data_IF_900596828035
#
_entry.id   IF_900596828035
#
_cell.length_a   1.000
_cell.length_b   1.000
_cell.length_c   1.000
_cell.angle_alpha   90.00
_cell.angle_beta   90.00
_cell.angle_gamma   90.00
#
_symmetry.space_group_name_H-M   'P 1'
#
loop_
_entity.id
_entity.type
_entity.pdbx_description
1 polymer ?
#
# COMPACT_ATOMS: atom_id res chain seq x y z
N UNK A 1 4.85 -28.62 6.57
CA UNK A 1 6.07 -28.14 7.03
C UNK A 1 5.74 -27.38 8.13
N UNK A 2 4.94 -26.16 8.34
CA UNK A 2 5.04 -25.25 9.11
C UNK A 2 4.70 -25.94 10.75
N UNK A 3 3.57 -26.61 11.57
CA UNK A 3 3.45 -26.83 12.36
C UNK A 3 3.80 -28.69 13.11
N UNK A 4 4.55 -29.26 11.79
CA UNK A 4 3.99 -30.56 12.31
C UNK A 4 2.98 -31.62 12.25
N UNK A 5 1.78 -31.52 11.55
CA UNK A 5 0.54 -31.98 11.75
C UNK A 5 -0.27 -31.83 10.19
N UNK A 6 -0.06 -33.21 10.04
CA UNK A 6 -0.59 -33.41 8.69
C UNK A 6 -2.14 -33.35 8.23
N UNK A 7 -2.60 -33.18 7.07
CA UNK A 7 -3.64 -32.84 6.37
C UNK A 7 -4.43 -31.22 6.99
N UNK A 8 -3.33 -30.48 7.25
CA UNK A 8 -3.88 -28.63 7.48
C UNK A 8 -3.22 -27.52 6.33
N UNK A 9 -2.42 -28.33 5.87
CA UNK A 9 -2.00 -27.56 4.69
C UNK A 9 -3.06 -27.80 3.34
N UNK A 10 -3.72 -26.60 2.81
CA UNK A 10 -4.22 -26.62 1.79
C UNK A 10 -3.03 -25.60 0.73
N UNK A 11 -3.61 -26.08 -0.44
CA UNK A 11 -2.68 -25.24 -1.74
C UNK A 11 -3.60 -25.11 -2.69
N UNK A 12 -4.01 -23.85 -2.99
CA UNK A 12 -4.67 -23.57 -3.92
C UNK A 12 -4.14 -23.47 -5.27
N UNK A 13 -4.24 -24.31 -6.36
CA UNK A 13 -3.52 -24.27 -7.60
C UNK A 13 -3.60 -23.47 -8.44
N UNK A 14 -4.86 -22.93 -8.23
CA UNK A 14 -5.87 -21.64 -8.88
C UNK A 14 -5.17 -20.73 -8.93
N UNK A 15 -4.74 -20.13 -7.63
CA UNK A 15 -4.51 -19.01 -7.12
C UNK A 15 -2.70 -18.83 -6.70
N UNK A 16 -1.89 -20.00 -6.94
CA UNK A 16 -0.86 -19.95 -6.35
C UNK A 16 -0.56 -20.28 -4.95
N UNK A 17 -1.61 -19.95 -4.39
CA UNK A 17 -1.75 -20.01 -2.91
C UNK A 17 -1.31 -21.24 -2.34
N UNK A 18 -0.87 -20.79 -0.78
CA UNK A 18 -1.26 -21.91 0.46
C UNK A 18 -1.40 -21.79 1.11
N UNK A 19 -2.22 -22.11 2.23
CA UNK A 19 -2.75 -21.52 3.59
C UNK A 19 -2.80 -22.87 4.92
N UNK A 20 -1.88 -22.84 5.84
CA UNK A 20 -1.98 -23.99 7.06
C UNK A 20 -3.38 -23.84 7.86
N UNK A 21 -4.30 -24.25 7.62
CA UNK A 21 -5.25 -23.90 8.71
C UNK A 21 -5.57 -24.20 10.07
N UNK A 22 -4.07 -24.84 10.53
CA UNK A 22 -3.73 -24.73 11.92
C UNK A 22 -2.74 -23.72 12.83
N UNK A 23 -1.66 -23.40 11.76
CA UNK A 23 -1.33 -22.18 12.64
C UNK A 23 -1.25 -20.64 11.51
N UNK A 24 -2.12 -20.72 10.60
CA UNK A 24 -2.15 -19.58 9.60
C UNK A 24 -0.80 -18.88 9.11
N UNK A 25 0.04 -20.39 8.92
CA UNK A 25 0.55 -19.62 7.65
C UNK A 25 0.42 -19.63 6.08
N UNK A 26 0.50 -19.09 5.94
CA UNK A 26 0.18 -18.32 4.26
C UNK A 26 1.09 -17.99 3.59
N UNK A 27 1.44 -18.06 2.11
CA UNK A 27 2.18 -17.41 0.95
C UNK A 27 1.69 -18.03 -0.53
N UNK A 28 2.59 -17.92 -1.18
CA UNK A 28 2.67 -18.51 -2.51
C UNK A 28 3.29 -19.37 -2.55
N UNK A 29 3.56 -19.90 -3.99
CA UNK A 29 3.78 -21.54 -4.00
C UNK A 29 5.71 -21.29 -4.34
N UNK A 30 6.06 -20.31 -4.19
CA UNK A 30 7.79 -20.24 -4.52
C UNK A 30 7.86 -19.69 -3.01
N UNK A 31 7.17 -19.54 -2.19
CA UNK A 31 7.28 -18.90 -0.49
C UNK A 31 7.79 -20.80 0.06
N UNK A 32 6.46 -21.58 -0.56
CA UNK A 32 6.71 -22.71 -0.37
C UNK A 32 7.49 -23.43 -0.48
N UNK A 33 7.53 -23.73 -1.74
CA UNK A 33 9.55 -23.69 -2.53
C UNK A 33 10.47 -23.34 -1.71
N UNK A 34 10.47 -22.26 -1.57
CA UNK A 34 11.66 -21.96 -1.11
C UNK A 34 12.29 -22.46 0.50
N UNK A 35 10.61 -22.88 1.56
CA UNK A 35 10.96 -23.13 2.63
C UNK A 35 10.61 -25.27 2.57
N UNK A 36 9.95 -25.53 1.46
CA UNK A 36 10.31 -26.88 1.65
C UNK A 36 11.93 -27.47 1.29
N UNK A 37 12.13 -26.79 0.06
CA UNK A 37 13.97 -26.65 -0.28
C UNK A 37 14.93 -26.74 0.37
N UNK A 38 14.37 -25.78 1.71
CA UNK A 38 15.20 -25.12 2.49
C UNK A 38 16.41 -24.21 1.56
N UNK A 39 15.70 -23.19 0.34
CA UNK A 39 16.63 -22.66 -0.58
C UNK A 39 16.89 -21.34 0.34
N UNK A 40 17.84 -20.48 -0.01
CA UNK A 40 18.35 -19.05 0.52
C UNK A 40 17.88 -17.81 -0.45
N UNK A 41 17.76 -18.94 -2.13
CA UNK A 41 17.57 -17.77 -2.90
C UNK A 41 15.88 -17.58 -3.60
N UNK A 42 15.83 -16.47 -3.95
CA UNK A 42 14.70 -16.02 -5.62
C UNK A 42 14.78 -17.38 -6.30
N UNK A 43 16.21 -17.02 -6.86
CA UNK A 43 16.37 -17.86 -8.10
C UNK A 43 17.08 -19.59 -7.80
N UNK A 44 17.19 -19.90 -6.94
CA UNK A 44 16.95 -20.90 -6.60
C UNK A 44 15.32 -21.84 -6.81
N UNK A 45 14.41 -20.95 -5.85
CA UNK A 45 13.31 -21.49 -6.15
C UNK A 45 13.26 -21.53 -7.29
N UNK A 46 12.92 -20.30 -8.40
CA UNK A 46 12.56 -19.88 -9.21
C UNK A 46 13.28 -21.45 -10.38
N UNK A 47 14.01 -22.06 -10.01
CA UNK A 47 15.07 -23.13 -10.79
C UNK A 47 14.13 -24.50 -10.60
N UNK A 48 14.04 -24.59 -9.33
CA UNK A 48 13.14 -25.75 -9.25
C UNK A 48 11.57 -25.75 -10.10
N UNK A 49 10.72 -24.84 -9.59
CA UNK A 49 9.81 -24.19 -10.14
C UNK A 49 9.65 -24.81 -11.92
N UNK A 50 10.49 -24.25 -12.35
CA UNK A 50 10.83 -24.38 -13.54
C UNK A 50 11.13 -25.64 -14.18
N UNK A 51 12.01 -26.81 -13.07
CA UNK A 51 11.67 -28.31 -13.20
C UNK A 51 9.98 -28.73 -13.79
N UNK A 52 9.39 -28.42 -13.17
CA UNK A 52 8.16 -28.55 -12.92
C UNK A 52 7.26 -27.99 -14.21
N UNK A 53 7.50 -26.89 -15.03
CA UNK A 53 6.52 -26.40 -16.04
C UNK A 53 6.17 -27.63 -17.15
N UNK A 54 6.79 -28.74 -17.36
CA UNK A 54 6.81 -29.59 -18.54
C UNK A 54 5.49 -30.84 -17.76
N UNK A 55 4.99 -30.31 -16.89
CA UNK A 55 4.12 -31.51 -16.43
C UNK A 55 2.70 -31.35 -16.74
N UNK A 56 2.67 -30.32 -17.48
CA UNK A 56 1.11 -30.24 -18.44
C UNK A 56 0.26 -28.58 -17.50
N UNK A 57 1.07 -28.58 -16.61
CA UNK A 57 0.09 -27.60 -15.54
C UNK A 57 0.49 -26.17 -16.22
N UNK A 58 -0.58 -26.28 -16.88
CA UNK A 58 -1.04 -24.18 -17.53
C UNK A 58 -1.09 -23.80 -16.50
N UNK A 59 -0.53 -22.93 -16.02
CA UNK A 59 -0.82 -21.71 -15.77
C UNK A 59 -1.59 -20.90 -15.83
N UNK A 60 -3.12 -21.33 -15.64
CA UNK A 60 -4.02 -20.30 -16.44
C UNK A 60 -3.44 -18.22 -16.44
N UNK A 61 -2.78 -18.20 -17.18
CA UNK A 61 -2.57 -16.68 -16.87
C UNK A 61 -4.14 -16.23 -17.41
N UNK A 62 -4.89 -15.84 -15.88
CA UNK A 62 -5.84 -15.04 -16.30
C UNK A 62 -5.54 -13.94 -17.00
N UNK A 63 -5.49 -13.45 -18.16
CA UNK A 63 -5.36 -12.37 -18.39
C UNK A 63 -6.37 -12.07 -17.58
N UNK A 64 -6.09 -11.26 -16.78
CA UNK A 64 -6.89 -9.44 -16.32
C UNK A 64 -6.93 -9.19 -17.88
N UNK A 65 -8.44 -9.33 -18.07
CA UNK A 65 -8.17 -8.41 -19.37
C UNK A 65 -8.43 -6.78 -18.73
N UNK A 66 -7.33 -5.96 -18.93
CA UNK A 66 -7.61 -4.86 -18.94
C UNK A 66 -9.12 -4.04 -19.53
N UNK A 67 -9.96 -4.46 -18.36
CA UNK A 67 -11.72 -3.54 -18.87
C UNK A 67 -10.56 -2.21 -18.45
N UNK A 68 -11.05 -1.22 -19.94
CA UNK A 68 -10.88 0.32 -20.31
C UNK A 68 -11.31 0.87 -18.66
N UNK A 69 -11.00 1.07 -17.70
CA UNK A 69 -10.80 2.00 -16.38
C UNK A 69 -11.49 3.14 -16.83
N UNK A 70 -13.27 2.73 -16.70
CA UNK A 70 -13.74 4.15 -16.77
C UNK A 70 -13.71 5.14 -15.46
N UNK A 71 -13.44 6.40 -16.30
CA UNK A 71 -13.01 7.58 -15.33
C UNK A 71 -13.86 7.53 -14.32
N UNK A 72 -13.38 7.50 -13.23
CA UNK A 72 -13.95 7.99 -12.04
C UNK A 72 -14.41 9.22 -11.64
N UNK A 73 -15.73 9.41 -11.44
CA UNK A 73 -16.90 10.82 -11.48
C UNK A 73 -16.59 11.11 -9.89
N UNK A 74 -15.82 12.44 -9.75
CA UNK A 74 -15.99 12.75 -8.69
C UNK A 74 -17.28 13.25 -7.89
N UNK A 75 -17.58 13.72 -6.65
CA UNK A 75 -18.77 13.96 -5.81
C UNK A 75 -19.40 15.36 -6.78
N UNK A 76 -20.67 15.30 -6.50
CA UNK A 76 -21.28 16.71 -7.34
C UNK A 76 -20.87 17.32 -6.35
N UNK A 77 -20.72 18.80 -7.00
CA UNK A 77 -20.29 20.18 -5.97
C UNK A 77 -19.08 19.77 -5.37
N UNK A 78 -18.12 19.24 -5.93
CA UNK A 78 -16.73 19.18 -5.94
C UNK A 78 -15.76 20.14 -6.38
N UNK A 79 -15.12 20.79 -5.26
CA UNK A 79 -14.24 21.83 -5.39
C UNK A 79 -12.81 22.10 -5.05
N UNK A 80 -11.53 22.68 -5.78
CA UNK A 80 -10.65 22.54 -5.37
C UNK A 80 -10.55 22.79 -4.29
N UNK A 81 -9.48 22.62 -3.43
CA UNK A 81 -8.89 23.35 -1.61
C UNK A 81 -8.84 24.73 -1.90
N UNK A 82 -8.48 25.81 -2.47
CA UNK A 82 -8.12 27.14 -3.41
C UNK A 82 -9.28 27.49 -3.61
N UNK A 83 -10.65 26.91 -3.83
CA UNK A 83 -11.62 27.80 -4.42
C UNK A 83 -12.68 28.11 -3.20
N UNK A 84 -13.52 28.23 -3.42
CA UNK A 84 -14.55 28.80 -2.74
C UNK A 84 -14.34 29.64 -1.49
N UNK A 85 -14.90 30.36 -1.04
CA UNK A 85 -15.20 31.53 0.04
C UNK A 85 -15.96 30.59 1.30
N UNK A 86 -17.19 29.81 1.10
CA UNK A 86 -18.12 29.51 2.36
C UNK A 86 -17.13 28.93 3.93
N UNK A 87 -18.12 28.78 4.34
CA UNK A 87 -17.55 28.04 5.54
C UNK A 87 -17.22 26.43 5.78
N UNK A 88 -17.63 25.95 4.70
CA UNK A 88 -17.29 25.06 4.62
C UNK A 88 -15.52 24.77 3.75
N UNK A 89 -15.61 25.83 3.11
CA UNK A 89 -13.86 25.54 2.39
C UNK A 89 -13.18 26.14 3.40
N UNK A 90 -13.94 27.10 3.86
CA UNK A 90 -12.92 27.66 5.47
C UNK A 90 -12.24 26.42 5.95
N UNK A 91 -13.24 25.61 6.65
CA UNK A 91 -13.01 24.68 7.61
C UNK A 91 -11.74 23.66 6.52
N UNK A 92 -12.56 23.22 6.22
CA UNK A 92 -10.99 21.94 4.79
C UNK A 92 -9.87 22.73 4.63
N UNK A 93 -9.53 24.21 4.43
CA UNK A 93 -8.45 24.14 4.43
C UNK A 93 -7.79 24.47 5.71
N UNK A 94 -7.94 24.90 6.51
CA UNK A 94 -8.17 24.82 8.06
C UNK A 94 -7.56 23.53 8.59
N UNK A 95 -8.53 22.61 8.54
CA UNK A 95 -7.88 21.13 8.79
C UNK A 95 -6.72 20.95 7.92
N UNK A 96 -6.36 21.43 6.04
CA UNK A 96 -5.41 20.90 6.19
C UNK A 96 -3.79 21.80 6.11
N UNK A 97 -3.87 22.65 6.93
CA UNK A 97 -2.98 24.18 7.74
C UNK A 97 -2.41 23.13 8.39
N UNK A 98 -3.95 22.35 9.68
CA UNK A 98 -3.42 22.11 11.00
C UNK A 98 -2.50 20.38 10.75
N UNK A 99 -2.75 19.60 9.94
CA UNK A 99 -1.75 19.06 9.37
C UNK A 99 -0.40 19.27 8.94
N UNK A 100 -0.27 20.73 9.04
CA UNK A 100 0.54 21.01 8.17
C UNK A 100 1.74 21.07 7.01
N UNK A 101 0.05 21.14 5.79
CA UNK A 101 -0.12 21.14 4.40
C UNK A 101 -0.50 22.77 4.09
N UNK A 102 0.21 23.48 3.02
CA UNK A 102 -0.58 24.42 1.95
C UNK A 102 -1.87 24.01 1.14
N UNK A 103 -2.83 24.44 1.57
CA UNK A 103 -3.80 24.37 0.88
C UNK A 103 -3.42 24.45 -1.08
N UNK A 104 -2.68 25.42 -0.92
CA UNK A 104 -2.72 25.29 -2.32
C UNK A 104 -1.74 24.42 -3.22
N UNK A 105 -0.79 23.86 -2.42
CA UNK A 105 0.08 23.16 -2.59
C UNK A 105 -1.09 21.66 -3.37
N UNK A 106 -1.72 21.48 -2.55
CA UNK A 106 -3.04 20.01 -2.26
C UNK A 106 -3.60 20.59 -3.64
N UNK A 107 -4.09 21.49 -4.24
CA UNK A 107 -4.85 21.76 -4.88
C UNK A 107 -4.50 21.38 -6.16
N UNK A 108 -3.04 21.46 -6.87
CA UNK A 108 -2.60 21.26 -7.42
C UNK A 108 -2.34 19.50 -7.53
N UNK A 109 -2.57 19.32 -6.57
CA UNK A 109 -2.92 17.34 -6.59
C UNK A 109 -4.14 16.95 -7.04
N UNK A 110 -5.02 18.21 -6.90
CA UNK A 110 -6.34 17.74 -7.20
C UNK A 110 -6.84 18.09 -6.33
N UNK A 111 -6.66 17.46 -5.02
CA UNK A 111 -7.49 17.42 -4.28
C UNK A 111 -8.73 18.67 -3.71
N UNK A 112 -9.49 18.25 -2.92
CA UNK A 112 -10.54 19.46 -2.85
C UNK A 112 -11.65 19.12 -1.70
N UNK A 113 -12.68 19.23 -1.80
CA UNK A 113 -14.02 18.95 -1.18
C UNK A 113 -15.35 19.03 -1.94
N UNK A 114 -16.04 18.36 -0.92
CA UNK A 114 -17.23 18.81 -1.95
C UNK A 114 -18.42 19.40 -0.75
N UNK A 115 -19.58 19.53 -1.68
CA UNK A 115 -20.54 20.56 -1.21
C UNK A 115 -22.07 19.27 -1.22
N UNK A 116 -21.86 18.37 -1.94
CA UNK A 116 -23.17 17.45 -2.22
C UNK A 116 -23.57 16.82 -0.05
N UNK A 117 -24.53 16.63 -0.15
CA UNK A 117 -25.01 15.78 0.92
C UNK A 117 -23.79 14.68 1.79
N UNK A 118 -23.79 13.99 0.82
CA UNK A 118 -22.85 12.35 1.60
C UNK A 118 -21.53 12.96 1.69
N UNK A 119 -20.88 13.58 1.05
CA UNK A 119 -19.63 14.11 1.05
C UNK A 119 -19.23 15.22 1.84
N UNK A 120 -20.72 16.45 2.51
CA UNK A 120 -20.42 17.25 3.37
C UNK A 120 -19.59 17.26 4.34
N UNK A 121 -18.59 17.84 4.43
CA UNK A 121 -17.22 17.59 5.48
C UNK A 121 -16.23 16.92 5.26
N UNK A 122 -16.25 16.36 4.02
CA UNK A 122 -15.34 15.60 3.58
C UNK A 122 -14.26 16.10 2.46
N UNK A 123 -12.81 15.63 2.74
CA UNK A 123 -11.78 15.99 1.27
C UNK A 123 -11.99 14.75 0.62
N UNK A 124 -11.78 15.10 -0.33
CA UNK A 124 -11.69 14.33 -1.53
C UNK A 124 -10.65 14.60 -2.18
N UNK A 125 -10.41 13.27 -2.11
CA UNK A 125 -8.25 12.86 -2.74
C UNK A 125 -8.39 11.85 -3.57
N UNK A 126 -7.97 12.67 -4.69
CA UNK A 126 -8.17 11.51 -5.99
C UNK A 126 -7.11 10.72 -5.97
N UNK A 127 -6.79 9.89 -6.99
CA UNK A 127 -6.23 8.50 -7.03
C UNK A 127 -6.18 9.17 -9.04
N UNK A 128 -5.09 9.11 -9.31
CA UNK A 128 -4.60 9.09 -10.45
C UNK A 128 -4.06 7.82 -11.08
N UNK A 129 -4.18 7.73 -12.32
CA UNK A 129 -3.34 6.60 -13.50
C UNK A 129 -3.46 7.00 -14.86
N UNK A 130 -2.77 7.36 -15.87
CA UNK A 130 -2.75 7.63 -16.82
C UNK A 130 -3.27 9.02 -17.13
N UNK A 131 -3.11 10.01 -15.88
CA UNK A 131 -3.83 11.11 -15.73
C UNK A 131 -5.29 11.30 -15.14
N UNK A 132 -5.80 10.09 -16.05
CA UNK A 132 -7.20 10.10 -15.09
C UNK A 132 -7.21 9.84 -13.79
N UNK A 133 -8.46 10.21 -13.12
CA UNK A 133 -8.75 9.98 -11.65
C UNK A 133 -9.48 8.35 -12.19
N UNK A 134 -9.13 7.56 -11.10
CA UNK A 134 -9.19 5.94 -10.98
C UNK A 134 -10.24 5.51 -9.79
N UNK A 135 -10.03 6.65 -8.74
CA UNK A 135 -10.73 6.38 -7.46
C UNK A 135 -10.59 7.81 -6.78
N UNK A 136 -11.14 7.74 -5.98
CA UNK A 136 -10.66 8.61 -4.59
C UNK A 136 -10.66 8.33 -3.40
N UNK A 137 -10.40 8.92 -2.56
CA UNK A 137 -10.53 8.42 -0.72
C UNK A 137 -11.24 9.93 -0.37
N UNK A 138 -12.65 10.10 0.49
CA UNK A 138 -13.05 11.08 1.53
C UNK A 138 -12.85 10.81 2.72
N UNK A 139 -12.03 12.17 3.04
CA UNK A 139 -11.13 11.75 4.60
C UNK A 139 -12.41 13.29 5.33
N UNK A 140 -12.94 11.98 6.35
CA UNK A 140 -13.53 13.18 7.35
C UNK A 140 -12.93 14.47 8.18
N UNK A 141 -12.98 15.97 7.56
CA UNK A 141 -12.58 16.70 8.40
C UNK A 141 -13.33 17.57 9.56
N UNK A 142 -14.78 17.17 9.75
CA UNK A 142 -15.87 17.81 10.45
C UNK A 142 -15.67 16.94 11.87
N UNK A 143 -15.36 15.49 11.98
CA UNK A 143 -15.67 14.25 13.00
C UNK A 143 -17.48 14.19 12.96
N UNK A 144 -17.93 14.43 11.90
CA UNK A 144 -19.54 14.07 12.11
C UNK A 144 -20.25 12.91 11.75
N UNK A 145 -18.96 11.90 11.08
CA UNK A 145 -19.08 10.35 10.50
C UNK A 145 -17.88 9.87 10.06
N UNK A 146 -18.25 8.74 9.46
CA UNK A 146 -17.09 7.60 9.45
C UNK A 146 -15.93 8.99 9.08
N UNK A 147 -14.80 7.79 9.80
CA UNK A 147 -13.26 8.90 9.13
C UNK A 147 -12.90 8.84 7.59
N UNK A 148 -13.59 7.85 7.10
CA UNK A 148 -13.26 7.57 5.56
C UNK A 148 -14.72 7.19 4.77
N UNK A 149 -14.60 7.93 3.85
CA UNK A 149 -15.97 7.56 2.69
C UNK A 149 -15.06 7.25 1.31
N UNK A 150 -15.35 5.96 0.97
CA UNK A 150 -14.63 5.32 -0.43
C UNK A 150 -15.86 5.22 -1.56
N UNK A 151 -15.35 5.04 -2.66
CA UNK A 151 -16.92 5.16 -3.60
C UNK A 151 -16.88 3.56 -3.43
N UNK A 152 -18.56 3.09 -3.32
CA UNK A 152 -19.03 1.83 -4.09
C UNK A 152 -18.51 1.06 -5.15
N UNK A 153 -18.05 0.24 -5.00
CA UNK A 153 -18.12 -0.44 -6.25
C UNK A 153 -18.74 -0.43 -7.20
N UNK A 154 -19.62 0.04 -7.54
CA UNK A 154 -20.62 0.45 -8.41
C UNK A 154 -20.40 1.47 -8.98
N UNK A 155 -19.60 2.39 -8.51
CA UNK A 155 -19.47 3.67 -8.82
C UNK A 155 -17.76 3.21 -8.95
N UNK A 156 -16.79 2.32 -9.02
CA UNK A 156 -15.44 2.31 -8.99
C UNK A 156 -14.92 1.28 -9.78
N UNK A 157 -15.06 1.38 -10.86
CA UNK A 157 -13.81 -0.23 -11.72
C UNK A 157 -13.01 -1.05 -10.89
N UNK A 158 -12.64 -0.28 -9.70
CA UNK A 158 -11.31 -0.94 -8.91
C UNK A 158 -11.66 -0.60 -7.36
N UNK A 159 -11.49 -1.73 -6.42
CA UNK A 159 -11.39 -2.25 -5.39
C UNK A 159 -10.63 -1.00 -4.49
N UNK A 160 -10.35 -0.64 -3.05
CA UNK A 160 -9.27 0.18 -2.54
C UNK A 160 -7.96 -1.16 -2.53
N UNK A 161 -8.35 -2.55 -2.46
CA UNK A 161 -7.16 -3.43 -2.46
C UNK A 161 -6.52 -3.16 -3.60
N UNK A 162 -7.08 -2.88 -4.92
CA UNK A 162 -6.26 -2.82 -5.95
C UNK A 162 -5.53 -1.53 -6.62
N UNK A 163 -5.85 -0.51 -5.39
CA UNK A 163 -5.40 0.77 -5.93
C UNK A 163 -4.04 1.03 -5.13
N UNK A 164 -3.43 1.88 -6.12
CA UNK A 164 -2.18 2.71 -4.55
C UNK A 164 -1.95 4.04 -5.36
N UNK A 165 -1.98 5.07 -4.03
CA UNK A 165 -2.13 6.16 -4.21
C UNK A 165 -1.11 6.70 -5.12
N UNK A 166 -0.58 7.73 -5.82
CA UNK A 166 0.36 8.09 -6.45
C UNK A 166 1.81 6.56 -6.73
N UNK A 167 0.76 5.45 -7.68
CA UNK A 167 1.28 4.59 -8.50
C UNK A 167 2.01 4.35 -9.01
N UNK A 168 2.37 5.65 -10.30
CA UNK A 168 3.51 5.90 -11.18
C UNK A 168 4.66 6.16 -9.96
N UNK A 169 4.71 6.49 -8.96
CA UNK A 169 5.95 6.65 -9.09
C UNK A 169 6.92 5.29 -8.88
N UNK A 170 6.46 4.10 -8.73
CA UNK A 170 6.75 2.69 -8.88
C UNK A 170 7.30 2.66 -10.19
N UNK A 171 7.43 3.54 -11.25
CA UNK A 171 7.20 3.17 -12.44
C UNK A 171 8.74 4.19 -12.71
N UNK A 172 8.30 5.67 -12.06
CA UNK A 172 9.39 6.68 -12.11
C UNK A 172 10.31 7.19 -11.24
N UNK A 173 10.69 6.29 -10.23
CA UNK A 173 11.70 6.32 -9.51
C UNK A 173 11.93 5.15 -8.75
N UNK A 174 13.60 5.03 -8.63
CA UNK A 174 14.55 4.03 -8.22
C UNK A 174 13.91 3.64 -6.28
N UNK A 175 13.36 4.36 -6.15
CA UNK A 175 12.98 4.28 -4.47
C UNK A 175 11.59 5.05 -4.11
N UNK A 176 10.92 4.16 -3.49
CA UNK A 176 9.99 5.14 -2.79
C UNK A 176 9.29 4.63 -1.28
N UNK A 177 8.52 5.76 -0.96
CA UNK A 177 7.91 5.77 0.24
C UNK A 177 6.57 4.45 0.79
N UNK A 178 6.94 3.78 0.86
CA UNK A 178 5.15 3.24 1.53
C UNK A 178 4.66 3.37 2.75
N UNK A 179 3.41 3.89 2.62
CA UNK A 179 2.98 4.13 4.13
C UNK A 179 1.61 3.56 4.21
N UNK A 180 0.97 3.63 5.08
CA UNK A 180 -0.39 3.09 5.44
C UNK A 180 -1.80 4.60 4.62
N UNK A 181 -1.30 5.99 5.17
CA UNK A 181 -1.74 6.78 4.63
C UNK A 181 -1.34 8.01 3.39
N UNK A 182 -2.28 8.40 3.50
CA UNK A 182 -1.96 9.56 2.10
C UNK A 182 -1.04 10.80 2.76
N UNK A 183 -1.80 11.18 3.87
CA UNK A 183 -0.74 12.11 4.70
C UNK A 183 0.23 12.11 4.91
N UNK A 184 0.54 10.77 5.56
CA UNK A 184 2.03 10.00 5.44
C UNK A 184 3.02 10.33 4.50
N UNK A 185 2.49 9.63 3.30
CA UNK A 185 3.11 9.20 2.24
C UNK A 185 3.24 10.87 1.80
N UNK A 186 2.70 11.76 1.29
CA UNK A 186 3.10 13.12 1.20
C UNK A 186 3.64 13.72 1.92
N UNK A 187 3.77 13.58 3.37
CA UNK A 187 4.53 14.41 4.07
C UNK A 187 5.99 13.80 4.05
N UNK A 188 6.31 12.45 3.55
CA UNK A 188 7.93 12.03 3.21
C UNK A 188 8.04 12.62 1.47
N UNK A 189 7.00 12.34 0.96
CA UNK A 189 7.55 13.28 -0.32
C UNK A 189 6.39 12.78 -1.13
N UNK A 190 5.97 14.05 -1.85
CA UNK A 190 4.91 14.41 -2.85
C UNK A 190 4.80 13.13 -4.31
N UNK A 191 6.08 13.19 -4.58
CA UNK A 191 6.55 12.31 -5.65
C UNK A 191 6.86 10.95 -5.33
N UNK A 192 7.32 10.94 -4.48
CA UNK A 192 8.06 9.28 -4.40
C UNK A 192 7.40 8.60 -2.92
N UNK A 193 6.37 9.17 -2.33
CA UNK A 193 5.56 8.84 -1.36
C UNK A 193 4.32 8.30 -2.17
N UNK A 194 3.88 6.56 -1.77
CA UNK A 194 2.82 5.74 -2.61
C UNK A 194 2.01 5.13 -0.86
N UNK A 195 0.83 5.08 -1.18
CA UNK A 195 0.19 4.81 0.57
C UNK A 195 -1.08 3.61 -0.31
N UNK A 196 -1.53 2.92 0.57
CA UNK A 196 -2.37 1.59 0.13
C UNK A 196 -3.90 2.21 0.38
N UNK A 197 -3.93 3.37 0.85
CA UNK A 197 -5.14 3.53 1.80
C UNK A 197 -5.65 3.03 2.41
N UNK A 198 -5.44 2.05 3.00
CA UNK A 198 -5.65 1.19 4.32
C UNK A 198 -4.34 0.42 4.77
N UNK A 199 -4.71 0.20 5.94
CA UNK A 199 -3.89 -0.43 7.06
C UNK A 199 -3.30 -2.12 6.58
N UNK A 200 -3.56 -2.52 5.75
CA UNK A 200 -2.92 -3.84 5.22
C UNK A 200 -2.66 -3.98 3.97
N UNK A 201 -1.68 -4.31 3.18
CA UNK A 201 -1.54 -4.41 2.13
C UNK A 201 -2.14 -5.75 1.29
N UNK A 202 -2.54 -5.53 0.45
CA UNK A 202 -3.51 -6.86 -0.47
C UNK A 202 -2.57 -7.43 -0.99
N UNK A 203 -2.49 -8.85 -1.52
CA UNK A 203 -1.73 -9.55 -2.44
C UNK A 203 -1.62 -8.38 -3.71
N UNK A 204 -2.80 -7.78 -4.11
CA UNK A 204 -2.69 -7.21 -5.59
C UNK A 204 -1.77 -6.22 -5.51
N UNK A 205 -1.76 -5.06 -4.35
CA UNK A 205 -1.02 -3.96 -4.05
C UNK A 205 0.85 -4.73 -4.09
N UNK A 206 0.62 -5.77 -3.22
CA UNK A 206 2.20 -6.17 -3.14
C UNK A 206 2.20 -7.17 -4.73
N UNK A 207 1.74 -7.51 -5.17
CA UNK A 207 2.53 -7.93 -6.93
C UNK A 207 2.65 -6.76 -7.54
N UNK A 208 1.95 -5.56 -7.62
CA UNK A 208 2.07 -4.32 -8.26
C UNK A 208 3.56 -3.53 -8.23
N UNK A 209 3.78 -3.82 -6.31
CA UNK A 209 4.95 -3.16 -5.90
C UNK A 209 5.82 -4.17 -6.51
N UNK A 210 6.23 -5.98 -6.06
CA UNK A 210 6.78 -6.67 -6.62
C UNK A 210 7.42 -6.45 -8.40
N UNK A 211 6.24 -6.10 -8.97
CA UNK A 211 6.28 -6.43 -10.81
C UNK A 211 7.03 -4.69 -11.30
N UNK A 212 6.81 -4.18 -10.78
CA UNK A 212 7.41 -2.87 -10.99
C UNK A 212 8.96 -2.51 -10.89
N UNK A 213 9.59 -1.54 -11.93
CA UNK A 213 10.79 -1.83 -12.19
C UNK A 213 12.14 -0.43 -11.00
N UNK A 214 10.77 -0.05 -9.20
CA UNK A 214 11.55 0.28 -8.55
C UNK A 214 12.42 -0.68 -7.75
N UNK A 215 13.39 -0.58 -7.26
CA UNK A 215 14.84 -0.85 -7.03
C UNK A 215 14.40 -1.05 -4.77
N UNK A 216 14.09 -0.23 -4.86
CA UNK A 216 14.03 0.26 -2.88
C UNK A 216 12.74 0.48 -2.85
N UNK A 217 12.24 -0.32 -1.78
CA UNK A 217 10.84 0.18 -0.69
C UNK A 217 11.36 0.33 0.55
N UNK A 218 10.95 2.13 1.06
CA UNK A 218 11.30 1.89 2.46
C UNK A 218 9.49 1.92 2.70
N UNK A 219 9.37 1.19 3.69
CA UNK A 219 8.23 0.72 4.32
C UNK A 219 8.18 1.54 5.52
N UNK A 220 7.27 2.56 5.57
CA UNK A 220 7.21 3.43 6.73
C UNK A 220 5.77 3.24 7.05
N UNK A 221 5.17 2.40 7.97
CA UNK A 221 4.24 1.74 8.31
C UNK A 221 4.09 2.30 9.76
N UNK A 222 2.18 2.71 10.16
CA UNK A 222 2.35 3.24 11.42
C UNK A 222 2.88 2.63 12.42
N UNK A 223 3.36 3.01 13.87
CA UNK A 223 3.97 1.73 14.78
C UNK A 223 3.13 1.10 15.21
N UNK A 224 1.04 1.00 15.13
CA UNK A 224 1.06 0.17 15.73
C UNK A 224 1.18 -1.50 14.89
N UNK A 225 1.55 -1.49 13.74
CA UNK A 225 1.31 -2.28 12.74
C UNK A 225 2.58 -2.69 12.64
N UNK A 226 3.59 -2.92 13.40
CA UNK A 226 5.01 -3.59 13.43
C UNK A 226 4.94 -4.94 12.70
N UNK A 227 4.12 -5.73 13.48
CA UNK A 227 4.10 -7.44 12.77
C UNK A 227 3.75 -7.40 11.23
N UNK A 228 2.99 -6.52 11.13
CA UNK A 228 1.99 -7.07 9.60
C UNK A 228 3.43 -5.85 8.51
N UNK A 229 4.24 -4.78 8.90
CA UNK A 229 5.34 -4.85 8.55
C UNK A 229 5.99 -5.35 7.83
N UNK A 230 7.11 -6.21 9.46
CA UNK A 230 7.77 -6.95 8.62
C UNK A 230 7.39 -8.15 7.99
N UNK A 231 6.11 -9.04 8.10
CA UNK A 231 5.26 -9.67 7.39
C UNK A 231 5.62 -9.09 5.64
N UNK A 232 5.38 -8.26 6.03
CA UNK A 232 5.63 -7.71 4.37
C UNK A 232 7.25 -7.17 3.89
N UNK A 233 7.58 -6.78 4.76
CA UNK A 233 9.02 -6.50 4.27
C UNK A 233 9.51 -7.69 4.32
N UNK A 234 9.82 -9.25 4.76
CA UNK A 234 10.27 -10.47 4.77
C UNK A 234 9.41 -10.79 2.98
N UNK A 235 8.02 -10.49 2.98
CA UNK A 235 8.44 -10.81 1.35
C UNK A 235 8.80 -9.89 0.29
N UNK A 236 8.69 -8.43 0.68
CA UNK A 236 9.28 -8.03 -0.53
C UNK A 236 10.93 -7.55 -0.71
N UNK A 237 11.24 -8.32 0.53
CA UNK A 237 13.50 -8.10 0.43
C UNK A 237 13.60 -9.36 -0.55
N UNK A 238 13.00 -10.47 -1.07
CA UNK A 238 12.87 -11.10 -1.81
C UNK A 238 13.55 -10.55 -3.22
N UNK A 239 12.39 -9.72 -3.65
CA UNK A 239 12.64 -9.02 -4.75
C UNK A 239 13.14 -7.40 -5.10
N UNK A 240 12.89 -6.86 -3.96
CA UNK A 240 13.34 -5.18 -4.05
C UNK A 240 14.79 -5.07 -2.48
N UNK A 241 15.32 -4.27 -2.40
CA UNK A 241 16.14 -3.54 -1.48
C UNK A 241 14.97 -2.80 -0.74
N UNK A 242 14.96 -3.37 1.06
CA UNK A 242 13.89 -2.82 1.40
C UNK A 242 14.38 -2.32 2.74
N UNK A 243 13.75 -1.21 3.25
CA UNK A 243 14.07 -0.75 4.69
C UNK A 243 13.15 -0.77 5.45
N UNK A 244 13.16 -1.24 6.67
CA UNK A 244 11.75 -1.27 7.86
C UNK A 244 12.01 0.05 8.84
N UNK A 245 11.24 0.94 8.53
CA UNK A 245 11.20 1.99 9.06
C UNK A 245 10.31 1.82 10.45
N UNK A 246 10.62 2.22 11.73
CA UNK A 246 10.03 1.87 12.93
C UNK A 246 9.90 3.02 13.85
N UNK A 247 8.49 3.79 13.73
CA UNK A 247 8.02 4.69 13.93
C UNK A 247 7.78 4.98 15.44
N UNK A 248 8.01 5.66 16.33
CA UNK A 248 8.02 5.60 17.66
C UNK A 248 6.16 5.33 18.24
N UNK A 249 5.96 4.56 19.05
CA UNK A 249 4.62 3.97 19.15
C UNK A 249 3.41 5.30 19.31
N UNK A 250 2.02 5.20 19.14
CA UNK A 250 1.69 5.81 18.51
C UNK A 250 1.73 7.23 17.72
N UNK A 251 2.69 7.32 16.80
CA UNK A 251 3.04 8.21 16.19
C UNK A 251 3.32 7.40 14.67
N UNK A 252 3.44 8.53 13.72
CA UNK A 252 3.28 8.03 12.41
C UNK A 252 3.84 9.20 11.27
N UNK A 253 4.59 9.31 10.59
CA UNK A 253 5.12 10.07 9.43
C UNK A 253 4.78 11.58 9.78
N UNK A 254 3.38 11.83 9.41
CA UNK A 254 2.88 12.82 9.94
C UNK A 254 2.98 13.86 10.74
N UNK A 255 2.75 12.72 12.11
CA UNK A 255 2.53 13.22 13.26
C UNK A 255 4.29 14.44 13.55
N UNK A 256 5.30 13.55 12.86
CA UNK A 256 6.93 13.53 13.55
C UNK A 256 6.97 14.51 12.75
N UNK A 257 6.32 14.84 11.20
CA UNK A 257 7.02 16.26 10.44
C UNK A 257 8.13 15.42 9.58
N UNK A 258 8.14 15.73 8.61
CA UNK A 258 9.20 15.59 7.22
C UNK A 258 10.85 15.51 8.02
N UNK A 259 10.65 16.75 8.82
CA UNK A 259 12.48 16.02 9.50
C UNK A 259 12.92 15.11 10.16
N UNK A 260 12.19 14.60 11.21
CA UNK A 260 12.77 14.00 12.30
C UNK A 260 12.24 12.51 11.21
N UNK A 261 11.46 12.39 10.45
CA UNK A 261 10.69 11.05 10.00
C UNK A 261 12.03 11.12 8.55
N UNK A 262 12.78 11.77 8.22
CA UNK A 262 13.91 11.62 7.20
C UNK A 262 15.02 11.41 7.96
N UNK A 263 15.12 11.83 9.56
CA UNK A 263 16.46 11.10 10.36
C UNK A 263 16.11 10.39 10.98
N UNK A 264 15.10 9.36 10.66
CA UNK A 264 14.87 7.72 11.28
C UNK A 264 15.52 6.71 10.09
N UNK A 265 14.61 7.43 8.87
CA UNK A 265 14.67 6.76 7.09
C UNK A 265 16.53 6.87 6.93
N UNK A 266 17.07 7.80 7.49
CA UNK A 266 18.49 7.89 7.11
C UNK A 266 19.27 6.92 7.90
N UNK A 267 19.05 6.54 9.03
CA UNK A 267 19.61 5.81 10.48
C UNK A 267 18.86 4.36 10.36
N UNK A 268 18.02 4.01 9.48
CA UNK A 268 17.52 2.81 9.37
C UNK A 268 18.05 2.33 7.90
N UNK A 269 18.92 0.91 8.42
CA UNK A 269 19.48 0.15 7.17
C UNK A 269 18.45 -0.71 6.27
N UNK A 270 18.99 -1.11 5.47
CA UNK A 270 18.32 -1.73 4.33
C UNK A 270 18.48 -3.64 4.85
N UNK A 271 17.78 -3.98 5.09
CA UNK A 271 17.74 -5.47 5.46
C UNK A 271 17.33 -6.51 4.80
N UNK A 272 18.06 -7.78 5.00
CA UNK A 272 17.93 -8.58 4.19
C UNK A 272 16.95 -9.70 5.03
N UNK A 273 16.62 -10.91 4.44
CA UNK A 273 15.34 -12.34 4.83
C UNK A 273 16.05 -12.09 6.76
N UNK A 274 17.14 -12.24 6.84
CA UNK A 274 17.70 -13.17 8.00
C UNK A 274 17.67 -12.46 9.08
N UNK A 275 18.23 -10.95 9.05
CA UNK A 275 18.04 -9.50 9.76
C UNK A 275 16.36 -9.16 9.70
N UNK A 276 15.40 -9.23 9.03
CA UNK A 276 14.38 -9.05 9.34
C UNK A 276 13.49 -10.20 10.49
N UNK A 277 13.76 -11.88 10.14
CA UNK A 277 13.71 -12.66 11.09
C UNK A 277 14.10 -12.62 11.90
N UNK A 278 15.69 -12.39 12.42
CA UNK A 278 15.76 -11.89 13.76
C UNK A 278 15.07 -10.26 14.19
N UNK A 279 14.95 -9.55 13.60
CA UNK A 279 13.76 -8.61 14.09
C UNK A 279 12.38 -8.62 14.66
N UNK A 280 12.30 -9.75 13.71
CA UNK A 280 10.57 -10.28 13.97
C UNK A 280 10.91 -10.77 15.63
N UNK A 281 11.59 -12.23 15.48
CA UNK A 281 11.86 -12.75 16.94
C UNK A 281 12.28 -11.83 18.11
N UNK A 282 12.90 -10.67 18.06
CA UNK A 282 12.85 -9.47 18.98
C UNK A 282 11.90 -8.85 19.05
N UNK A 283 10.81 -8.60 18.55
CA UNK A 283 9.80 -7.84 18.90
C UNK A 283 8.15 -8.75 19.34
N UNK A 284 8.30 -9.98 19.17
CA UNK A 284 7.42 -10.83 19.62
C UNK A 284 8.20 -11.61 20.67
#
# INVERSE_FOLDING_TARGET
>A
PFCGREGKLGVNPSTDFYHCFRCNSKGNLLDLVLILERLETFNEGLKVLEQYKDSGYRIKEERVELKQLAPMILPEGFRLLNQGTSQIAKSARAYIKGRGFDPNQLSKLGWGYSTDEKHFGYLIIPYYKDHKIIYYNARNFLSTGPRYLNPDIEESSLGKSQILYNEEALYMYKSVYLCEGVFNAITLSQNRGICTAGKFVSSYQENKIIKSPVERIILCLDGDAIEQAIQLALKLCLYKQVKLVIFPKDKDANDLGLRKSLHLIYNTKYMNYQELIQLKHELT
#
